data_IF_667199607428
#
_entry.id   IF_667199607428
#
_cell.length_a   1.000
_cell.length_b   1.000
_cell.length_c   1.000
_cell.angle_alpha   90.00
_cell.angle_beta   90.00
_cell.angle_gamma   90.00
#
_symmetry.space_group_name_H-M   'P 1'
#
loop_
_entity.id
_entity.type
_entity.pdbx_description
1 polymer ?
#
# COMPACT_ATOMS: atom_id res chain seq x y z
N UNK A 1 -26.52 -3.23 -49.64
CA UNK A 1 -25.98 -4.80 -49.15
C UNK A 1 -24.78 -4.87 -49.50
N UNK A 2 -23.73 -4.96 -49.13
CA UNK A 2 -22.15 -5.11 -49.75
C UNK A 2 -21.51 -5.76 -48.37
N UNK A 3 -21.38 -7.05 -48.34
CA UNK A 3 -20.28 -7.82 -47.11
C UNK A 3 -18.80 -7.84 -47.57
N UNK A 4 -18.51 -7.05 -46.56
CA UNK A 4 -16.82 -6.90 -46.34
C UNK A 4 -16.27 -8.17 -46.23
N UNK A 5 -15.55 -9.19 -46.64
CA UNK A 5 -14.51 -10.03 -46.28
C UNK A 5 -13.43 -9.27 -45.60
N UNK A 6 -13.17 -9.63 -44.29
CA UNK A 6 -11.41 -8.87 -44.06
C UNK A 6 -11.11 -10.24 -44.17
N UNK A 7 -9.82 -10.31 -44.94
CA UNK A 7 -8.94 -11.27 -44.99
C UNK A 7 -8.14 -11.24 -43.61
N UNK A 8 -7.65 -12.22 -42.56
CA UNK A 8 -7.10 -12.34 -42.01
C UNK A 8 -5.62 -12.81 -42.51
N UNK A 9 -4.63 -12.34 -42.23
CA UNK A 9 -3.23 -12.24 -42.75
C UNK A 9 -2.67 -13.27 -41.17
N UNK A 10 -1.91 -14.30 -41.53
CA UNK A 10 -1.22 -14.73 -40.14
C UNK A 10 -0.33 -14.41 -40.09
N UNK A 11 0.05 -13.93 -38.88
CA UNK A 11 0.84 -13.34 -38.07
C UNK A 11 2.25 -14.73 -38.12
N UNK A 12 2.81 -14.24 -38.27
CA UNK A 12 4.21 -15.09 -38.31
C UNK A 12 4.70 -15.36 -36.58
N UNK A 13 4.85 -16.34 -36.01
CA UNK A 13 5.27 -16.97 -35.08
C UNK A 13 6.25 -16.59 -35.41
N UNK A 14 6.97 -15.77 -34.33
CA UNK A 14 8.36 -15.05 -34.36
C UNK A 14 8.95 -15.71 -32.95
N UNK A 15 9.43 -17.20 -33.10
CA UNK A 15 10.55 -18.05 -32.32
C UNK A 15 11.52 -17.52 -32.05
N UNK A 16 11.23 -16.92 -30.39
CA UNK A 16 12.30 -16.36 -29.94
C UNK A 16 12.77 -17.16 -29.04
N UNK A 17 13.51 -18.16 -29.45
CA UNK A 17 14.74 -18.80 -29.05
C UNK A 17 15.83 -18.22 -28.27
N UNK A 18 15.15 -17.44 -27.48
CA UNK A 18 16.47 -16.43 -26.81
C UNK A 18 16.71 -16.72 -25.43
N UNK A 19 17.90 -17.63 -25.15
CA UNK A 19 18.78 -17.63 -24.26
C UNK A 19 18.73 -16.91 -22.97
N UNK A 20 18.19 -17.73 -22.15
CA UNK A 20 17.57 -17.26 -20.97
C UNK A 20 17.97 -18.32 -19.97
N UNK A 21 19.69 -18.60 -19.89
CA UNK A 21 19.74 -19.61 -18.72
C UNK A 21 19.51 -18.47 -17.42
N UNK A 22 18.30 -18.60 -17.28
CA UNK A 22 18.04 -18.84 -15.65
C UNK A 22 18.61 -19.71 -15.05
N UNK A 23 19.73 -20.06 -14.04
CA UNK A 23 19.81 -20.63 -13.28
C UNK A 23 18.66 -20.40 -12.15
N UNK A 24 17.60 -20.90 -12.52
CA UNK A 24 17.07 -21.44 -11.51
C UNK A 24 17.52 -21.97 -10.26
N UNK A 25 18.47 -21.97 -9.86
CA UNK A 25 18.59 -22.83 -8.51
C UNK A 25 17.20 -22.88 -7.58
N UNK A 26 17.17 -24.40 -8.01
CA UNK A 26 16.14 -24.65 -7.88
C UNK A 26 16.12 -24.66 -5.78
N UNK A 27 15.05 -24.16 -5.07
CA UNK A 27 15.52 -23.91 -3.84
C UNK A 27 15.53 -25.54 -3.37
N UNK A 28 14.87 -26.48 -3.60
CA UNK A 28 14.51 -27.93 -3.66
C UNK A 28 15.69 -28.66 -3.44
N UNK A 29 17.39 -27.78 -3.60
CA UNK A 29 18.20 -28.48 -4.14
C UNK A 29 19.42 -28.35 -3.07
N UNK A 30 19.42 -27.77 -1.67
CA UNK A 30 20.06 -27.68 -0.84
C UNK A 30 20.04 -29.22 -0.34
N UNK A 31 20.75 -30.44 -0.61
CA UNK A 31 21.47 -31.61 -0.26
C UNK A 31 21.73 -31.43 1.48
N UNK A 32 20.68 -31.99 2.34
CA UNK A 32 20.80 -32.06 3.54
C UNK A 32 22.13 -32.80 4.09
N UNK A 33 22.12 -32.04 5.35
CA UNK A 33 23.39 -32.45 5.82
C UNK A 33 23.50 -33.95 5.76
N UNK A 34 24.75 -34.70 6.00
CA UNK A 34 24.50 -36.15 5.80
C UNK A 34 24.84 -36.40 7.34
N UNK A 35 24.21 -37.91 7.76
CA UNK A 35 23.99 -37.82 9.37
C UNK A 35 25.30 -37.72 9.91
N UNK A 36 26.95 -37.89 9.00
CA UNK A 36 28.24 -37.75 9.85
C UNK A 36 28.59 -36.29 9.59
N UNK A 37 28.02 -35.40 9.18
CA UNK A 37 28.25 -33.57 9.03
C UNK A 37 27.24 -33.49 10.09
N UNK A 38 26.04 -34.01 10.59
CA UNK A 38 25.30 -33.17 11.65
C UNK A 38 25.94 -34.24 13.03
N UNK A 39 26.61 -35.02 13.10
CA UNK A 39 27.77 -35.39 14.11
C UNK A 39 28.65 -34.77 13.90
N UNK A 40 29.30 -34.29 13.26
CA UNK A 40 30.57 -33.05 12.98
C UNK A 40 30.01 -31.82 13.67
N UNK A 41 28.90 -31.24 13.12
CA UNK A 41 28.73 -30.01 13.69
C UNK A 41 27.93 -30.04 15.02
N UNK A 42 27.44 -30.96 15.61
CA UNK A 42 26.80 -31.58 17.49
C UNK A 42 28.25 -31.01 17.85
N UNK A 43 29.78 -31.82 17.46
CA UNK A 43 30.70 -32.14 18.31
C UNK A 43 31.04 -30.74 17.85
N UNK A 44 31.68 -30.17 16.88
CA UNK A 44 31.64 -28.82 17.04
C UNK A 44 31.34 -27.68 17.94
N UNK A 45 29.88 -27.65 18.01
CA UNK A 45 28.91 -27.00 18.61
C UNK A 45 29.06 -26.89 20.34
N UNK A 46 29.17 -28.30 20.54
CA UNK A 46 29.33 -28.46 21.97
C UNK A 46 30.95 -28.27 22.65
N UNK A 47 31.75 -28.87 21.76
CA UNK A 47 32.99 -28.44 21.97
C UNK A 47 33.48 -26.61 22.14
N UNK A 48 32.86 -26.08 21.08
CA UNK A 48 32.91 -24.03 21.08
C UNK A 48 32.02 -23.82 22.02
N UNK A 49 30.67 -24.44 22.53
CA UNK A 49 29.87 -23.76 23.67
C UNK A 49 30.43 -24.22 24.78
N UNK A 50 31.01 -25.17 25.08
CA UNK A 50 31.85 -25.59 26.37
C UNK A 50 33.10 -24.92 26.51
N UNK A 51 33.97 -24.83 25.59
CA UNK A 51 35.08 -23.77 25.25
C UNK A 51 34.61 -22.41 25.99
N UNK A 52 33.80 -21.93 25.13
CA UNK A 52 33.41 -20.40 25.70
C UNK A 52 32.47 -20.56 26.79
N UNK A 53 32.02 -21.82 27.74
CA UNK A 53 31.55 -21.44 28.81
C UNK A 53 32.35 -21.00 30.15
N UNK A 54 33.46 -22.46 29.57
CA UNK A 54 34.76 -22.38 30.44
C UNK A 54 35.53 -20.86 30.50
N UNK A 55 35.99 -20.68 29.15
CA UNK A 55 36.35 -19.47 29.24
C UNK A 55 35.77 -17.91 29.61
N UNK A 56 34.49 -18.02 29.97
CA UNK A 56 33.35 -17.20 30.62
C UNK A 56 34.32 -16.54 32.44
N UNK A 57 34.23 -17.98 32.96
CA UNK A 57 35.13 -17.48 34.09
C UNK A 57 36.53 -17.96 34.17
N UNK A 58 37.68 -17.97 33.43
CA UNK A 58 38.82 -17.97 33.46
C UNK A 58 39.38 -17.24 32.88
N UNK A 59 38.78 -16.30 32.17
CA UNK A 59 39.50 -15.27 30.97
C UNK A 59 39.07 -13.44 30.90
N UNK A 60 39.86 -12.45 31.40
CA UNK A 60 39.63 -11.69 31.43
C UNK A 60 38.85 -10.41 30.32
N UNK A 61 38.92 -11.33 29.56
CA UNK A 61 38.98 -10.96 28.08
C UNK A 61 37.13 -11.36 27.71
N UNK A 62 36.16 -10.42 27.34
CA UNK A 62 34.96 -10.88 27.23
C UNK A 62 34.37 -10.55 25.86
N UNK A 63 35.29 -10.31 24.93
CA UNK A 63 35.08 -10.22 23.39
C UNK A 63 35.23 -11.51 23.04
N UNK A 64 36.20 -12.36 23.32
CA UNK A 64 36.55 -13.61 22.83
C UNK A 64 35.46 -14.60 22.90
N UNK A 65 35.13 -14.75 24.37
CA UNK A 65 34.05 -15.82 25.08
C UNK A 65 33.10 -15.17 24.32
N UNK A 66 32.58 -14.25 24.20
CA UNK A 66 30.99 -13.79 23.49
C UNK A 66 31.10 -14.65 22.11
N UNK A 67 32.11 -14.34 21.54
CA UNK A 67 31.92 -14.65 20.11
C UNK A 67 32.06 -16.32 19.85
N UNK A 68 32.90 -17.01 20.44
CA UNK A 68 32.63 -18.52 20.98
C UNK A 68 31.36 -19.03 21.81
N UNK A 69 31.02 -18.50 22.15
CA UNK A 69 29.15 -18.54 22.61
C UNK A 69 28.30 -18.71 21.22
N UNK A 70 28.45 -17.17 20.84
CA UNK A 70 27.58 -17.44 19.53
C UNK A 70 27.47 -18.23 18.27
N UNK A 71 28.80 -18.32 18.21
CA UNK A 71 29.48 -19.40 16.99
C UNK A 71 29.14 -20.72 17.65
N UNK A 72 29.63 -21.20 18.57
CA UNK A 72 29.39 -22.70 19.11
C UNK A 72 27.08 -22.32 19.00
N UNK A 73 26.75 -21.40 19.27
CA UNK A 73 25.14 -21.91 18.94
C UNK A 73 24.78 -21.82 18.14
N UNK A 74 25.29 -21.12 16.59
CA UNK A 74 25.02 -21.41 15.82
C UNK A 74 25.47 -22.80 15.00
N UNK A 75 26.56 -23.58 15.15
CA UNK A 75 26.77 -25.05 15.00
C UNK A 75 25.65 -26.02 15.66
N UNK A 76 25.20 -25.88 16.79
CA UNK A 76 24.26 -26.33 17.46
C UNK A 76 22.67 -26.28 16.92
N UNK A 77 22.42 -25.36 16.55
CA UNK A 77 21.37 -24.43 15.64
C UNK A 77 21.35 -25.61 14.28
N UNK A 78 22.54 -25.52 13.73
CA UNK A 78 23.04 -26.38 12.43
C UNK A 78 22.41 -27.89 12.50
N UNK A 79 22.79 -28.52 13.55
CA UNK A 79 22.77 -30.25 14.00
C UNK A 79 21.15 -30.42 14.03
N UNK A 80 20.50 -29.45 14.93
CA UNK A 80 19.18 -29.95 15.07
C UNK A 80 18.51 -29.49 14.00
N UNK A 81 18.61 -28.26 13.40
CA UNK A 81 17.63 -27.90 12.36
C UNK A 81 18.13 -29.05 10.80
N UNK A 82 19.62 -29.72 10.61
CA UNK A 82 19.95 -30.28 9.90
C UNK A 82 19.97 -29.45 8.33
N UNK A 83 20.09 -28.09 8.80
CA UNK A 83 20.26 -26.72 7.50
C UNK A 83 21.27 -26.82 7.65
N UNK A 84 22.23 -26.76 7.11
CA UNK A 84 23.52 -25.28 6.93
C UNK A 84 23.76 -24.11 6.75
N UNK A 85 23.77 -23.17 7.82
CA UNK A 85 23.46 -21.46 7.94
C UNK A 85 24.73 -21.39 6.72
N UNK A 86 24.45 -21.43 5.40
CA UNK A 86 25.65 -20.68 4.44
C UNK A 86 25.18 -19.19 4.60
N UNK A 87 26.52 -17.95 4.80
CA UNK A 87 25.46 -16.85 5.38
C UNK A 87 25.12 -16.30 3.86
N UNK A 88 25.53 -17.01 2.30
CA UNK A 88 24.65 -16.68 1.24
C UNK A 88 23.05 -16.63 1.56
N UNK A 89 22.80 -17.29 2.10
CA UNK A 89 21.70 -17.91 2.45
C UNK A 89 20.50 -17.12 2.92
N UNK A 90 21.02 -16.34 3.71
CA UNK A 90 20.18 -14.60 4.50
C UNK A 90 20.28 -14.00 3.21
N UNK A 91 21.50 -14.30 2.45
CA UNK A 91 21.06 -12.54 1.45
C UNK A 91 20.19 -13.34 0.74
N UNK A 92 20.11 -14.59 0.16
CA UNK A 92 19.32 -15.22 -0.98
C UNK A 92 17.72 -15.51 -0.67
N UNK A 93 17.44 -15.65 1.21
CA UNK A 93 16.14 -15.25 1.24
C UNK A 93 15.83 -14.10 1.46
N UNK A 94 16.50 -12.98 1.72
CA UNK A 94 15.90 -11.75 1.47
C UNK A 94 15.88 -11.38 0.03
N UNK A 95 16.79 -11.99 -0.60
CA UNK A 95 16.25 -11.57 -2.02
C UNK A 95 14.97 -12.13 -2.40
N UNK A 96 14.98 -13.71 -2.23
CA UNK A 96 13.46 -14.23 -2.56
C UNK A 96 12.32 -13.57 -2.06
N UNK A 97 12.45 -13.09 -0.29
CA UNK A 97 11.33 -12.40 0.01
C UNK A 97 11.17 -11.06 -0.57
N UNK A 98 11.95 -9.78 -1.51
CA UNK A 98 11.71 -8.87 -2.23
C UNK A 98 11.43 -9.30 -3.63
N UNK A 99 11.91 -10.22 -3.74
CA UNK A 99 11.01 -11.14 -5.42
C UNK A 99 9.46 -11.65 -5.18
N UNK A 100 9.23 -11.78 -4.18
CA UNK A 100 7.76 -12.04 -3.49
C UNK A 100 7.16 -11.09 -3.46
N UNK A 101 7.90 -9.75 -2.80
CA UNK A 101 7.19 -8.93 -2.38
C UNK A 101 6.58 -8.21 -3.78
N UNK A 102 7.57 -7.70 -4.80
CA UNK A 102 7.73 -7.44 -5.85
C UNK A 102 6.53 -8.29 -6.83
N UNK A 103 6.29 -9.89 -7.07
CA UNK A 103 5.55 -9.79 -7.65
C UNK A 103 4.55 -9.89 -7.03
N UNK A 104 3.90 -9.78 -5.75
CA UNK A 104 2.18 -9.55 -5.11
C UNK A 104 2.40 -8.28 -5.17
N UNK A 105 3.55 -6.83 -5.45
CA UNK A 105 2.61 -6.05 -5.32
C UNK A 105 2.59 -5.70 -7.23
N UNK A 106 2.85 -6.18 -8.16
CA UNK A 106 2.40 -6.11 -9.21
C UNK A 106 1.62 -6.90 -9.32
N UNK A 107 0.97 -7.91 -8.88
CA UNK A 107 0.07 -8.72 -8.81
C UNK A 107 -1.19 -7.43 -8.57
N UNK A 108 -1.29 -6.95 -7.26
CA UNK A 108 -2.45 -5.98 -6.65
C UNK A 108 -2.20 -5.08 -7.53
N UNK A 109 -1.60 -4.46 -8.02
CA UNK A 109 -1.54 -3.03 -9.11
C UNK A 109 -2.61 -3.82 -10.14
N UNK A 110 -2.31 -5.16 -10.70
CA UNK A 110 -3.45 -5.00 -12.01
C UNK A 110 -4.59 -5.81 -11.85
N UNK A 111 -4.97 -5.91 -10.54
CA UNK A 111 -6.18 -6.61 -9.82
C UNK A 111 -7.09 -5.70 -9.56
N UNK A 112 -8.58 -5.95 -9.36
CA UNK A 112 -9.64 -5.44 -8.96
C UNK A 112 -9.41 -4.66 -7.69
N UNK A 113 -9.69 -3.29 -7.23
CA UNK A 113 -9.40 -2.92 -6.09
C UNK A 113 -9.53 -3.39 -4.71
N UNK A 114 -10.91 -4.11 -4.56
CA UNK A 114 -10.77 -4.76 -3.32
C UNK A 114 -10.01 -6.05 -3.48
N UNK A 115 -9.59 -6.83 -4.54
CA UNK A 115 -8.92 -8.05 -4.34
C UNK A 115 -7.97 -7.66 -4.24
N UNK A 116 -6.96 -6.47 -4.96
CA UNK A 116 -5.54 -5.81 -4.67
C UNK A 116 -5.47 -5.24 -3.21
N UNK A 117 -6.47 -4.83 -2.31
CA UNK A 117 -6.36 -4.76 -1.00
C UNK A 117 -6.14 -5.83 -0.34
N UNK A 118 -6.95 -6.72 -0.43
CA UNK A 118 -7.14 -8.33 -0.05
C UNK A 118 -5.18 -8.57 0.19
N UNK A 119 -4.70 -8.79 -0.90
CA UNK A 119 -3.42 -9.07 -1.00
C UNK A 119 -2.21 -8.33 -0.10
N UNK A 120 -2.70 -6.92 0.13
CA UNK A 120 -2.04 -6.09 0.49
C UNK A 120 -1.94 -6.25 2.00
N UNK A 121 -3.31 -6.71 2.53
CA UNK A 121 -3.47 -6.71 4.10
C UNK A 121 -2.64 -8.23 4.20
N UNK A 122 -3.11 -8.97 3.28
CA UNK A 122 -2.19 -10.45 3.24
C UNK A 122 -0.33 -10.03 3.71
N UNK A 123 0.13 -9.53 2.74
CA UNK A 123 1.03 -8.99 3.00
C UNK A 123 1.71 -8.61 4.07
N UNK A 124 1.25 -7.66 4.86
CA UNK A 124 0.75 -6.96 5.95
C UNK A 124 0.86 -7.67 7.38
N UNK A 125 0.39 -8.67 7.01
CA UNK A 125 -0.12 -9.78 8.34
C UNK A 125 1.40 -10.87 8.24
N UNK A 126 1.73 -11.22 7.07
CA UNK A 126 3.07 -12.22 6.59
C UNK A 126 4.36 -11.46 6.72
N UNK A 127 4.42 -10.40 6.41
CA UNK A 127 5.80 -9.91 6.50
C UNK A 127 5.30 -8.28 6.85
N UNK A 128 5.65 -7.98 8.20
CA UNK A 128 5.56 -6.70 9.15
C UNK A 128 6.60 -5.52 8.15
N UNK A 129 7.75 -6.06 7.84
CA UNK A 129 8.71 -5.42 6.68
C UNK A 129 8.05 -4.53 5.69
N UNK A 130 6.94 -5.15 5.30
CA UNK A 130 5.97 -3.95 3.81
C UNK A 130 5.41 -3.33 4.35
N UNK A 131 5.60 -2.89 5.61
CA UNK A 131 4.79 -1.55 6.02
C UNK A 131 5.66 -0.06 5.90
N UNK A 132 7.52 -0.50 5.76
CA UNK A 132 8.02 0.05 5.86
C UNK A 132 8.77 0.48 3.93
N UNK A 133 8.21 -0.54 3.22
CA UNK A 133 8.87 -0.70 1.81
C UNK A 133 7.62 0.61 1.06
N UNK A 134 8.69 1.27 0.23
CA UNK A 134 8.28 3.04 -0.39
C UNK A 134 7.12 2.28 -1.51
N UNK A 135 7.56 0.64 -1.75
CA UNK A 135 6.62 0.04 -2.93
C UNK A 135 4.81 -0.16 -2.35
N UNK A 136 5.18 -0.88 -1.39
CA UNK A 136 3.73 -1.23 -0.61
C UNK A 136 2.88 0.17 0.28
N UNK A 137 3.88 1.19 0.45
CA UNK A 137 3.08 2.59 0.70
C UNK A 137 2.69 3.01 -0.68
N UNK A 138 3.58 3.67 -1.73
CA UNK A 138 2.72 3.88 -2.94
C UNK A 138 1.60 3.10 -2.78
N UNK A 139 1.54 1.78 -3.20
CA UNK A 139 0.54 1.04 -3.29
C UNK A 139 -0.52 1.47 -2.55
N UNK A 140 -0.50 1.16 -1.43
CA UNK A 140 -1.27 1.33 0.11
C UNK A 140 -2.31 2.75 -0.74
N UNK A 141 -1.66 3.70 -0.50
CA UNK A 141 -2.42 5.31 -1.59
C UNK A 141 -3.32 4.71 -2.40
N UNK A 142 -2.42 4.41 -3.84
CA UNK A 142 -2.89 4.18 -5.09
C UNK A 142 -4.58 3.05 -4.72
N UNK A 143 -4.40 2.24 -3.95
CA UNK A 143 -5.54 1.83 -3.69
C UNK A 143 -6.18 2.48 -2.97
N UNK A 144 -6.38 3.54 -1.91
CA UNK A 144 -6.84 3.94 -1.40
C UNK A 144 -7.88 4.69 -2.62
N UNK A 145 -7.21 5.63 -3.56
CA UNK A 145 -7.37 6.44 -4.34
C UNK A 145 -8.53 5.48 -5.37
N UNK A 146 -8.06 4.27 -5.93
CA UNK A 146 -8.79 3.11 -6.36
C UNK A 146 -10.34 2.78 -6.02
N UNK A 147 -10.07 2.75 -4.82
CA UNK A 147 -11.21 1.83 -4.10
C UNK A 147 -12.15 3.33 -3.28
N UNK A 148 -11.66 4.52 -3.58
CA UNK A 148 -12.87 5.34 -3.49
C UNK A 148 -13.42 5.61 -4.75
N UNK A 149 -12.51 5.70 -5.71
CA UNK A 149 -13.06 5.96 -6.98
C UNK A 149 -14.40 4.79 -7.20
N UNK A 150 -13.89 3.31 -6.98
CA UNK A 150 -14.96 2.29 -7.29
C UNK A 150 -16.11 2.06 -6.41
N UNK A 151 -15.63 3.14 -5.21
CA UNK A 151 -17.19 2.85 -4.40
C UNK A 151 -17.70 4.45 -4.54
N UNK A 152 -17.40 5.48 -5.05
CA UNK A 152 -18.12 6.73 -5.36
C UNK A 152 -18.49 5.71 -7.34
N UNK A 153 -18.60 5.37 -7.83
CA UNK A 153 -18.96 4.58 -9.09
C UNK A 153 -20.10 3.85 -8.50
N UNK A 154 -20.19 2.90 -7.22
CA UNK A 154 -20.84 2.26 -7.04
C UNK A 154 -21.83 2.52 -6.43
N UNK A 155 -21.78 3.69 -6.14
CA UNK A 155 -22.83 4.70 -4.74
C UNK A 155 -23.90 5.62 -5.92
N UNK A 156 -23.74 5.33 -7.22
CA UNK A 156 -24.49 6.62 -8.10
C UNK A 156 -25.37 5.39 -8.81
N UNK A 157 -26.46 6.23 -9.12
CA UNK A 157 -27.69 5.60 -9.62
C UNK A 157 -27.41 5.59 -11.17
N UNK A 158 -28.08 5.23 -11.67
CA UNK A 158 -27.13 4.73 -13.42
C UNK A 158 -27.26 5.86 -14.11
N UNK A 159 -28.43 7.03 -13.85
CA UNK A 159 -27.98 8.49 -14.62
C UNK A 159 -27.13 9.59 -14.28
N UNK A 160 -26.02 8.93 -13.06
CA UNK A 160 -25.16 10.19 -12.71
C UNK A 160 -23.95 9.73 -13.45
N UNK A 161 -23.13 10.94 -13.97
CA UNK A 161 -21.51 10.78 -14.77
C UNK A 161 -20.91 11.56 -13.13
N UNK A 162 -20.00 9.95 -13.40
CA UNK A 162 -18.51 10.51 -12.70
C UNK A 162 -17.48 10.64 -13.73
N UNK A 163 -16.71 11.70 -13.35
CA UNK A 163 -15.56 12.06 -14.23
C UNK A 163 -14.20 12.39 -13.03
N UNK A 164 -13.58 11.09 -13.79
CA UNK A 164 -12.08 10.97 -12.95
C UNK A 164 -11.41 12.27 -13.75
N UNK A 165 -10.49 13.11 -12.79
CA UNK A 165 -9.03 13.98 -13.02
C UNK A 165 -8.50 12.82 -14.16
N UNK A 166 -7.53 13.03 -14.92
CA UNK A 166 -6.55 12.02 -15.81
C UNK A 166 -4.82 12.68 -14.79
N UNK A 167 -4.93 13.26 -14.47
CA UNK A 167 -3.62 14.02 -13.31
C UNK A 167 -3.89 14.99 -12.58
N UNK A 168 -4.64 14.87 -11.46
CA UNK A 168 -5.07 15.38 -9.95
C UNK A 168 -3.71 15.65 -9.54
N UNK A 169 -3.83 17.52 -9.04
CA UNK A 169 -2.61 17.96 -8.47
C UNK A 169 -3.21 17.84 -7.00
N UNK A 170 -2.29 18.23 -6.21
CA UNK A 170 -2.46 18.75 -4.63
C UNK A 170 -3.71 19.80 -4.44
N UNK A 171 -5.09 19.06 -4.17
CA UNK A 171 -6.20 20.35 -3.97
C UNK A 171 -7.32 19.95 -5.03
N UNK A 172 -7.02 19.17 -6.37
CA UNK A 172 -7.78 19.19 -7.37
C UNK A 172 -8.71 17.97 -6.57
N UNK A 173 -9.97 17.20 -7.35
CA UNK A 173 -10.49 16.23 -7.12
C UNK A 173 -10.26 15.21 -7.13
N UNK A 174 -10.68 14.23 -6.88
CA UNK A 174 -9.98 13.15 -7.32
C UNK A 174 -11.23 12.63 -8.91
N UNK A 175 -12.18 13.08 -8.11
CA UNK A 175 -13.45 12.41 -8.93
C UNK A 175 -14.16 13.98 -9.11
N UNK A 176 -14.95 14.02 -9.67
CA UNK A 176 -16.33 15.30 -9.62
C UNK A 176 -17.51 14.06 -10.18
N UNK A 177 -18.44 14.34 -9.36
CA UNK A 177 -19.65 13.76 -9.42
C UNK A 177 -21.00 14.75 -10.02
N UNK A 178 -21.48 14.54 -10.93
CA UNK A 178 -22.52 15.35 -11.25
C UNK A 178 -24.13 14.75 -10.50
N UNK A 179 -24.26 15.51 -10.16
CA UNK A 179 -26.12 14.87 -9.21
C UNK A 179 -27.04 15.44 -9.73
N UNK A 180 -28.18 14.65 -10.37
CA UNK A 180 -29.38 14.35 -10.85
C UNK A 180 -30.13 15.90 -10.45
N UNK A 181 -29.89 16.97 -9.82
CA UNK A 181 -30.08 18.48 -10.26
C UNK A 181 -28.90 19.48 -11.10
N UNK A 182 -27.87 18.47 -11.36
CA UNK A 182 -26.89 19.65 -12.11
C UNK A 182 -25.96 19.89 -11.29
N UNK A 183 -25.62 19.46 -9.81
CA UNK A 183 -24.83 19.91 -8.45
C UNK A 183 -23.77 18.86 -8.74
N UNK A 184 -22.47 20.15 -9.17
CA UNK A 184 -21.65 19.19 -8.77
C UNK A 184 -20.66 18.69 -7.37
N UNK A 185 -20.48 17.54 -7.01
CA UNK A 185 -19.88 17.39 -6.12
C UNK A 185 -18.12 16.50 -6.32
N UNK A 186 -17.17 17.76 -5.55
CA UNK A 186 -15.97 17.05 -5.91
C UNK A 186 -15.77 15.95 -4.62
N UNK A 187 -15.13 15.05 -5.25
CA UNK A 187 -14.37 14.47 -3.66
C UNK A 187 -12.98 14.00 -4.02
N UNK A 188 -12.83 14.07 -2.46
CA UNK A 188 -11.27 14.66 -2.29
C UNK A 188 -10.57 12.95 -1.32
N UNK A 189 -9.29 12.07 -2.03
CA UNK A 189 -8.75 11.26 -1.17
C UNK A 189 -7.94 11.61 -0.48
N UNK A 190 -7.76 11.53 0.42
CA UNK A 190 -6.33 11.76 1.46
C UNK A 190 -6.28 11.00 2.35
N UNK A 191 -4.32 10.78 2.02
CA UNK A 191 -4.08 10.13 3.31
C UNK A 191 -2.75 11.28 4.17
N UNK A 192 -2.95 10.47 5.05
CA UNK A 192 -1.19 11.20 5.61
C UNK A 192 -0.56 10.64 6.13
N UNK A 193 0.79 10.13 5.62
CA UNK A 193 1.98 9.09 6.26
C UNK A 193 2.55 9.58 7.32
N UNK A 194 2.55 11.29 7.51
CA UNK A 194 3.17 11.73 8.80
C UNK A 194 2.78 11.14 9.90
N UNK A 195 3.99 10.82 10.67
CA UNK A 195 4.05 10.52 12.21
C UNK A 195 3.23 11.23 12.88
N UNK A 196 3.20 13.02 13.07
CA UNK A 196 2.45 13.94 13.65
C UNK A 196 0.95 14.28 13.51
N UNK A 197 0.71 13.12 12.30
CA UNK A 197 -0.86 13.62 11.68
C UNK A 197 -1.23 15.36 11.36
N UNK A 198 -0.57 16.11 11.50
CA UNK A 198 -0.65 17.48 11.16
C UNK A 198 -0.48 17.93 9.75
N UNK A 199 -1.73 18.39 9.51
CA UNK A 199 -1.08 19.25 7.90
C UNK A 199 -0.16 20.70 7.91
N UNK A 200 0.77 21.47 7.21
CA UNK A 200 1.25 22.28 7.07
C UNK A 200 -0.07 23.22 6.85
N UNK A 201 0.51 24.82 6.73
CA UNK A 201 -0.24 25.57 6.82
C UNK A 201 -0.56 26.14 5.57
N UNK A 202 0.93 25.86 4.87
CA UNK A 202 1.26 25.68 3.33
C UNK A 202 0.65 24.74 2.84
N UNK A 203 -0.06 23.04 2.88
CA UNK A 203 -0.46 22.41 1.98
C UNK A 203 -1.92 23.44 2.35
N UNK A 204 -2.13 23.70 3.38
CA UNK A 204 -3.88 24.04 3.56
C UNK A 204 -4.29 24.74 2.95
N UNK A 205 -3.05 26.01 2.67
CA UNK A 205 -3.54 27.46 1.72
C UNK A 205 -3.40 26.86 0.45
N UNK A 206 -2.34 25.98 -0.20
CA UNK A 206 -2.37 25.45 -1.16
C UNK A 206 -3.67 24.69 -1.99
N UNK A 207 -4.19 23.58 -1.27
CA UNK A 207 -5.21 23.23 -0.84
C UNK A 207 -6.63 23.97 -1.24
N UNK A 208 -6.68 24.70 -0.15
CA UNK A 208 -8.15 25.72 -0.15
C UNK A 208 -8.16 26.30 -1.68
N UNK A 209 -6.64 27.36 -1.93
CA UNK A 209 -7.28 27.74 -2.91
C UNK A 209 -7.12 26.84 -4.32
N UNK A 210 -6.84 25.68 -4.64
CA UNK A 210 -6.72 24.95 -5.83
C UNK A 210 -8.51 24.24 -5.85
N UNK A 211 -8.87 24.07 -4.33
CA UNK A 211 -10.28 23.54 -3.98
C UNK A 211 -11.74 24.48 -4.86
N UNK A 212 -10.89 25.53 -4.54
CA UNK A 212 -11.93 26.74 -4.86
C UNK A 212 -12.40 27.24 -6.54
N UNK A 213 -10.92 26.39 -7.42
CA UNK A 213 -10.60 26.48 -8.70
C UNK A 213 -11.63 25.44 -9.14
N UNK A 214 -11.63 24.68 -8.38
CA UNK A 214 -12.31 23.18 -8.81
C UNK A 214 -13.96 23.39 -9.46
N UNK A 215 -14.39 24.52 -9.09
CA UNK A 215 -15.88 25.04 -9.66
C UNK A 215 -16.54 23.71 -8.96
N UNK A 216 -16.53 22.90 -7.79
CA UNK A 216 -17.21 22.38 -7.14
C UNK A 216 -18.66 23.01 -6.46
N UNK A 217 -19.66 22.44 -6.14
CA UNK A 217 -20.82 22.79 -5.65
C UNK A 217 -21.04 23.11 -3.54
N UNK A 218 -20.23 21.25 -4.05
CA UNK A 218 -19.64 20.89 -2.73
C UNK A 218 -18.60 20.08 -2.90
N UNK A 219 -18.16 19.84 -1.39
CA UNK A 219 -16.57 18.95 -1.23
C UNK A 219 -16.96 17.81 -0.27
N UNK A 220 -16.46 16.97 -0.51
CA UNK A 220 -16.66 15.92 0.26
C UNK A 220 -14.95 15.04 0.36
N UNK A 221 -14.25 15.51 1.71
CA UNK A 221 -13.21 14.71 1.96
C UNK A 221 -12.82 13.75 2.71
N UNK A 222 -12.71 12.36 1.99
CA UNK A 222 -12.65 10.94 2.62
C UNK A 222 -11.17 10.69 2.89
N UNK A 223 -11.30 10.41 4.21
CA UNK A 223 -9.46 10.03 4.99
C UNK A 223 -9.81 8.46 5.24
N UNK A 224 -8.22 8.22 5.35
CA UNK A 224 -8.03 7.09 5.59
C UNK A 224 -7.36 6.84 6.96
N UNK A 225 -6.84 7.86 8.19
CA UNK A 225 -6.36 7.69 8.84
C UNK A 225 -6.43 8.62 10.11
N UNK A 226 -5.75 8.69 11.07
CA UNK A 226 -6.02 9.58 12.60
C UNK A 226 -5.85 11.06 12.76
N UNK A 227 -5.80 11.26 11.67
CA UNK A 227 -5.86 12.92 11.96
C UNK A 227 -7.18 13.82 11.78
N UNK A 228 -8.39 13.56 12.36
CA UNK A 228 -9.60 13.64 11.64
C UNK A 228 -9.83 15.03 12.50
N UNK A 229 -8.91 15.62 13.13
CA UNK A 229 -9.30 16.69 13.71
C UNK A 229 -8.74 17.64 13.06
N UNK A 230 -7.27 17.20 12.46
CA UNK A 230 -6.87 18.79 11.14
C UNK A 230 -7.64 18.59 10.00
N UNK A 231 -8.25 17.52 9.68
CA UNK A 231 -9.34 17.28 8.40
C UNK A 231 -10.73 18.01 8.78
N UNK A 232 -11.47 18.06 9.87
CA UNK A 232 -12.33 18.79 10.13
C UNK A 232 -11.74 20.22 10.53
N UNK A 233 -10.78 20.64 10.25
CA UNK A 233 -10.38 22.09 10.63
C UNK A 233 -9.82 22.44 9.13
N UNK A 234 -9.48 21.60 8.25
CA UNK A 234 -9.74 21.68 6.77
C UNK A 234 -11.05 22.23 6.38
N UNK A 235 -12.29 21.17 6.82
CA UNK A 235 -12.96 21.42 6.30
C UNK A 235 -13.54 22.55 6.58
N UNK A 236 -14.02 22.84 8.25
CA UNK A 236 -14.65 24.69 8.80
C UNK A 236 -13.75 25.49 8.03
N UNK A 237 -12.80 25.13 7.29
CA UNK A 237 -11.75 26.50 7.06
C UNK A 237 -12.26 26.53 5.19
N UNK A 238 -12.25 25.27 4.40
CA UNK A 238 -12.94 25.41 3.55
C UNK A 238 -13.89 25.46 2.91
N UNK A 239 -15.12 25.57 4.23
CA UNK A 239 -16.44 25.77 3.43
C UNK A 239 -16.35 27.32 3.83
N UNK A 240 -15.79 27.59 5.03
CA UNK A 240 -15.56 29.28 5.20
C UNK A 240 -15.34 30.18 3.95
N UNK A 241 -14.18 29.56 3.47
CA UNK A 241 -13.82 30.45 2.03
C UNK A 241 -13.98 30.23 0.83
N UNK A 242 -14.68 28.95 0.46
CA UNK A 242 -15.63 28.98 -0.50
C UNK A 242 -16.93 28.93 -0.75
N UNK A 243 -17.60 29.38 0.84
CA UNK A 243 -19.09 29.40 0.91
C UNK A 243 -19.75 28.49 0.63
N UNK A 244 -19.54 27.32 0.54
CA UNK A 244 -19.80 25.33 -0.11
C UNK A 244 -19.96 24.63 0.80
N UNK A 245 -21.14 23.97 1.18
CA UNK A 245 -20.93 22.71 2.16
C UNK A 245 -19.87 22.05 2.04
N UNK A 246 -19.13 21.18 3.27
CA UNK A 246 -17.96 20.29 2.90
C UNK A 246 -18.13 19.13 4.16
N UNK A 247 -17.86 18.08 3.22
CA UNK A 247 -18.25 16.81 4.14
C UNK A 247 -17.12 16.01 4.55
N UNK A 248 -17.13 15.06 5.57
CA UNK A 248 -15.67 14.55 5.86
C UNK A 248 -16.62 12.97 6.33
N UNK A 249 -15.95 12.11 5.49
CA UNK A 249 -16.31 10.65 5.43
C UNK A 249 -14.35 10.14 5.76
N UNK A 250 -14.71 9.22 6.83
CA UNK A 250 -13.81 8.26 7.83
C UNK A 250 -14.02 7.23 6.37
N UNK A 251 -12.74 6.55 6.19
CA UNK A 251 -12.66 5.40 5.27
C UNK A 251 -12.49 4.10 6.10
N UNK A 252 -12.29 4.03 7.31
CA UNK A 252 -12.25 3.30 8.09
C UNK A 252 -13.31 2.19 8.23
N UNK A 253 -14.40 2.86 8.01
CA UNK A 253 -15.89 2.33 7.74
C UNK A 253 -16.05 2.02 6.63
N UNK A 254 -15.59 2.03 5.74
CA UNK A 254 -15.90 1.57 3.79
C UNK A 254 -17.09 1.59 3.42
N UNK A 255 -17.04 1.77 1.96
CA UNK A 255 -18.31 2.02 1.01
C UNK A 255 -19.29 2.09 1.86
N UNK A 256 -20.00 2.03 3.07
CA UNK A 256 -21.44 2.96 3.53
C UNK A 256 -21.08 4.46 3.90
N UNK A 257 -20.20 4.27 4.36
CA UNK A 257 -19.57 5.91 4.70
C UNK A 257 -19.62 6.26 3.45
N UNK A 258 -19.28 6.09 2.36
CA UNK A 258 -19.18 7.27 1.58
C UNK A 258 -20.73 7.07 0.31
N UNK A 259 -21.24 6.41 0.51
CA UNK A 259 -22.49 7.00 -0.24
C UNK A 259 -23.14 7.74 1.15
N UNK A 260 -23.66 7.55 2.22
CA UNK A 260 -24.48 8.32 3.00
C UNK A 260 -23.47 9.70 3.43
N UNK A 261 -22.45 9.81 3.15
CA UNK A 261 -21.52 11.31 2.92
C UNK A 261 -21.75 11.96 1.79
N UNK A 262 -22.49 11.42 0.68
CA UNK A 262 -22.91 11.93 -0.50
C UNK A 262 -23.96 12.25 -0.16
N UNK A 263 -25.18 11.54 -0.13
CA UNK A 263 -26.23 11.70 -0.07
C UNK A 263 -26.76 12.98 0.83
N UNK A 264 -25.38 13.14 2.23
CA UNK A 264 -26.16 14.06 3.24
C UNK A 264 -25.18 15.39 2.89
N UNK A 265 -24.46 15.33 1.81
CA UNK A 265 -24.06 16.72 1.35
C UNK A 265 -25.00 17.54 -0.02
N UNK A 266 -25.43 16.47 -0.63
CA UNK A 266 -26.56 16.76 -1.68
C UNK A 266 -27.61 17.39 -1.08
N UNK A 267 -28.11 16.51 0.21
CA UNK A 267 -29.32 17.73 0.90
C UNK A 267 -28.83 18.61 1.34
N UNK A 268 -27.57 19.08 1.84
CA UNK A 268 -27.47 20.26 2.67
C UNK A 268 -27.05 21.04 1.21
N UNK A 269 -26.84 20.78 0.37
CA UNK A 269 -25.98 21.87 -1.16
C UNK A 269 -28.11 22.56 -1.31
N UNK A 270 -29.14 21.71 -1.74
CA UNK A 270 -30.47 21.82 -2.12
C UNK A 270 -30.94 22.77 -0.78
N UNK A 271 -30.83 22.98 0.25
CA UNK A 271 -31.38 23.87 0.84
C UNK A 271 -30.91 25.71 0.97
N UNK A 272 -29.34 25.43 0.46
CA UNK A 272 -28.99 26.75 0.24
C UNK A 272 -29.83 27.69 -1.11
N UNK A 273 -30.62 27.47 -1.80
CA UNK A 273 -31.48 28.20 -2.92
C UNK A 273 -32.07 29.40 -1.95
N UNK A 274 -31.57 30.55 -2.48
CA UNK A 274 -32.08 31.66 -2.29
C UNK A 274 -31.66 32.55 -0.57
N UNK A 275 -30.85 32.57 0.63
CA UNK A 275 -30.00 33.59 0.81
C UNK A 275 -29.55 34.91 -0.24
N UNK A 276 -30.54 34.78 -1.03
CA UNK A 276 -30.12 36.64 -1.64
C UNK A 276 -30.22 37.31 -0.64
N UNK A 277 -29.28 37.84 0.12
CA UNK A 277 -29.66 39.17 0.73
C UNK A 277 -29.89 39.92 0.34
N UNK A 278 -31.10 40.91 0.78
CA UNK A 278 -31.48 41.81 -0.27
C UNK A 278 -30.56 43.15 -0.23
N UNK A 279 -29.74 43.34 -1.44
CA UNK A 279 -29.12 44.73 -1.81
C UNK A 279 -29.32 45.93 -1.28
#
# INVERSE_FOLDING_TARGET
>A
MYARRSTVCPMPQSETSGVGARAQLDPAEADPLSRWQRVGAAAAGLLLAGAGSVAMFTSGNGAGTAVALVAGSVFLLMAITGMPLLGGRLMDAELMMGRRRARLIRRARLGPPPEARRLLDDMLLTDPGVVEDPHAVALDFALLLSEVAYAADAALEPDRGLHPLADPEVGDPLLVLEASAGQRVGIYAMAAKMESGRLSASFVDRFTARAKDAECDVYLLVTAASFKDDLRSLAVRLERETGRPVGVVDWSIRNTGLRRGIDDLVHRGTRLPGQGAPQ
#
